data_IF_369855567839
#
_entry.id   IF_369855567839
#
_cell.length_a   1.000
_cell.length_b   1.000
_cell.length_c   1.000
_cell.angle_alpha   90.00
_cell.angle_beta   90.00
_cell.angle_gamma   90.00
#
_symmetry.space_group_name_H-M   'P 1'
#
loop_
_entity.id
_entity.type
_entity.pdbx_description
1 polymer ?
#
# COMPACT_ATOMS: atom_id res chain seq x y z
N UNK A 1 -5.71 -7.69 -11.41
CA UNK A 1 -5.00 -9.02 -10.34
C UNK A 1 -4.33 -8.33 -9.27
N UNK A 2 -5.15 -8.86 -8.33
CA UNK A 2 -4.91 -8.51 -6.80
C UNK A 2 -3.40 -8.95 -6.10
N UNK A 3 -2.49 -7.77 -5.85
CA UNK A 3 -1.55 -7.65 -5.43
C UNK A 3 -1.18 -7.61 -4.18
N UNK A 4 -0.42 -8.55 -3.41
CA UNK A 4 0.01 -9.07 -2.03
C UNK A 4 1.79 -8.83 -1.65
N UNK A 5 1.82 -8.01 -0.70
CA UNK A 5 3.34 -8.36 0.01
C UNK A 5 3.34 -7.98 1.36
N UNK A 6 3.36 -8.34 1.71
CA UNK A 6 3.57 -8.74 3.97
C UNK A 6 1.66 -8.04 4.40
N UNK A 7 2.05 -6.88 4.52
CA UNK A 7 0.28 -6.01 4.91
C UNK A 7 0.12 -5.00 3.84
N UNK A 8 0.85 -5.22 3.14
CA UNK A 8 0.27 -3.95 1.55
C UNK A 8 -0.68 -4.72 0.77
N UNK A 9 -1.88 -4.83 0.47
CA UNK A 9 -2.83 -5.10 -0.25
C UNK A 9 -3.20 -4.23 -1.59
N UNK A 10 -2.62 -4.32 -2.79
CA UNK A 10 -3.06 -3.70 -4.25
C UNK A 10 -4.26 -3.79 -4.80
N UNK A 11 -5.11 -3.07 -5.17
CA UNK A 11 -6.49 -3.71 -5.48
C UNK A 11 -6.94 -3.30 -6.90
N UNK A 12 -6.94 -3.27 -7.67
CA UNK A 12 -7.33 -2.38 -9.01
C UNK A 12 -8.29 -2.01 -8.81
N UNK A 13 -8.57 -1.00 -9.47
CA UNK A 13 -9.67 0.30 -9.00
C UNK A 13 -9.62 0.47 -10.53
N UNK A 14 -10.91 1.75 -10.70
CA UNK A 14 -10.60 2.54 -12.20
C UNK A 14 -9.98 3.89 -11.50
N UNK A 15 -9.82 4.40 -12.49
CA UNK A 15 -8.92 6.14 -12.49
C UNK A 15 -10.04 6.98 -11.78
N UNK A 16 -10.88 7.11 -12.41
CA UNK A 16 -12.41 7.31 -11.91
C UNK A 16 -12.14 8.09 -10.35
N UNK A 17 -11.70 6.55 -9.31
CA UNK A 17 -12.58 6.26 -8.13
C UNK A 17 -11.25 7.23 -7.19
N UNK A 18 -10.08 7.84 -8.20
CA UNK A 18 -9.14 8.27 -7.08
C UNK A 18 -8.99 9.57 -7.04
N UNK A 19 -9.09 10.64 -6.13
CA UNK A 19 -9.00 11.87 -5.27
C UNK A 19 -8.54 11.91 -3.99
N UNK A 20 -8.04 13.30 -4.12
CA UNK A 20 -7.52 13.82 -2.88
C UNK A 20 -6.31 14.34 -3.31
N UNK A 21 -4.84 14.19 -2.77
CA UNK A 21 -3.61 15.29 -2.96
C UNK A 21 -2.88 14.23 -3.54
N UNK A 22 -1.51 14.12 -3.79
CA UNK A 22 -1.14 13.80 -4.54
C UNK A 22 0.70 13.73 -3.59
N UNK A 23 1.20 12.77 -3.41
CA UNK A 23 2.07 12.45 -2.48
C UNK A 23 3.09 12.27 -3.12
N UNK A 24 4.14 13.74 -2.57
CA UNK A 24 5.72 13.47 -2.38
C UNK A 24 6.59 12.38 -2.48
N UNK A 25 7.64 11.34 -3.05
CA UNK A 25 8.07 10.10 -2.80
C UNK A 25 8.88 10.75 -1.67
N UNK A 26 9.24 9.87 -0.50
CA UNK A 26 10.48 10.06 0.38
C UNK A 26 12.00 10.33 -0.33
N UNK A 27 12.66 11.25 -0.04
CA UNK A 27 14.12 11.34 -1.09
C UNK A 27 14.87 10.25 -0.83
N UNK A 28 14.74 9.48 0.21
CA UNK A 28 15.78 8.19 0.37
C UNK A 28 14.49 6.76 0.02
N UNK A 29 13.58 6.87 0.26
CA UNK A 29 12.82 5.54 0.33
C UNK A 29 11.81 5.57 -0.90
N UNK A 30 11.40 6.27 -1.77
CA UNK A 30 10.42 6.49 -2.89
C UNK A 30 9.21 7.12 -2.50
N UNK A 31 8.05 6.07 -2.81
CA UNK A 31 6.63 6.35 -2.80
C UNK A 31 6.42 5.18 -1.90
N UNK A 32 6.11 5.68 -0.25
CA UNK A 32 5.99 4.83 0.87
C UNK A 32 4.40 4.82 0.79
N UNK A 33 4.31 3.40 0.36
CA UNK A 33 2.62 3.01 0.40
C UNK A 33 2.54 2.48 1.99
N UNK A 34 2.99 1.94 3.07
CA UNK A 34 3.11 1.88 4.54
C UNK A 34 3.86 1.48 5.00
N UNK A 35 4.29 2.47 6.66
CA UNK A 35 4.90 1.90 7.65
C UNK A 35 4.90 0.72 8.20
N UNK A 36 5.44 -0.45 8.11
CA UNK A 36 5.70 -1.58 8.75
C UNK A 36 5.72 -2.13 10.17
N UNK A 37 5.11 -2.82 10.92
CA UNK A 37 4.66 -2.66 12.46
C UNK A 37 5.33 -2.41 13.55
N UNK A 38 6.73 -3.10 12.98
CA UNK A 38 7.44 -3.11 14.01
C UNK A 38 8.68 -2.80 13.99
N UNK A 39 9.43 -2.48 13.12
CA UNK A 39 10.79 -1.87 12.87
C UNK A 39 11.25 -0.67 12.02
N UNK A 40 9.87 0.03 11.70
CA UNK A 40 10.33 1.24 10.64
C UNK A 40 10.51 0.90 9.44
N UNK A 41 10.80 -0.38 9.03
CA UNK A 41 10.73 -0.40 7.51
C UNK A 41 9.68 0.06 7.00
N UNK A 42 9.61 -0.07 5.78
CA UNK A 42 8.52 0.64 5.03
C UNK A 42 7.96 -0.16 3.54
N UNK A 43 7.24 -0.44 2.86
CA UNK A 43 6.62 -1.16 1.87
C UNK A 43 6.65 0.64 0.82
N UNK A 44 7.36 0.18 -0.01
CA UNK A 44 8.00 1.45 -1.18
C UNK A 44 7.44 0.76 -2.37
N UNK A 45 6.97 2.09 -3.66
CA UNK A 45 7.61 1.70 -4.57
C UNK A 45 8.59 2.20 -5.34
N UNK A 46 9.18 1.71 -5.96
CA UNK A 46 10.33 1.80 -6.80
C UNK A 46 10.28 2.03 -8.39
N UNK A 47 10.54 3.34 -8.89
CA UNK A 47 10.71 3.01 -10.51
C UNK A 47 11.02 4.42 -10.99
N UNK A 48 11.52 4.39 -12.14
CA UNK A 48 12.20 6.02 -12.67
C UNK A 48 11.34 6.82 -13.31
N UNK A 49 10.08 6.66 -13.54
CA UNK A 49 9.11 7.36 -14.19
C UNK A 49 7.76 6.71 -13.79
N UNK A 50 6.43 7.63 -14.07
CA UNK A 50 5.27 6.83 -14.45
C UNK A 50 4.69 6.54 -13.07
N UNK A 51 4.85 7.11 -11.69
CA UNK A 51 4.55 6.68 -10.69
C UNK A 51 3.85 7.70 -10.05
N UNK A 52 2.55 8.26 -9.50
CA UNK A 52 1.84 8.87 -8.37
C UNK A 52 1.35 8.31 -7.40
N UNK A 53 1.20 9.13 -6.16
CA UNK A 53 0.61 8.38 -5.48
C UNK A 53 -0.13 9.77 -4.56
N UNK A 54 -1.91 9.22 -4.55
CA UNK A 54 -2.64 9.71 -3.86
C UNK A 54 -3.00 9.35 -2.90
N UNK A 55 -3.48 10.63 -1.73
CA UNK A 55 -3.71 10.09 -0.53
C UNK A 55 -5.17 11.11 -0.18
N UNK A 56 -6.06 10.76 0.31
CA UNK A 56 -7.56 11.02 0.97
C UNK A 56 -7.82 10.82 2.27
N UNK A 57 -8.37 11.60 2.84
CA UNK A 57 -9.22 11.96 4.48
C UNK A 57 -10.81 11.71 4.21
N UNK A 58 -11.32 9.97 4.55
CA UNK A 58 -12.90 10.20 4.77
C UNK A 58 -13.17 9.38 5.74
N UNK A 59 -13.92 10.17 6.50
CA UNK A 59 -14.68 9.81 8.07
C UNK A 59 -13.58 9.41 9.16
N UNK A 60 -12.13 10.12 9.14
CA UNK A 60 -10.97 9.92 9.98
C UNK A 60 -10.47 8.56 9.37
N UNK A 61 -10.49 8.37 8.16
CA UNK A 61 -9.63 7.39 7.50
C UNK A 61 -8.82 7.55 6.22
N UNK A 62 -7.38 7.15 6.62
CA UNK A 62 -6.99 7.65 5.24
C UNK A 62 -6.79 6.57 4.27
N UNK A 63 -7.31 7.12 3.29
CA UNK A 63 -7.38 6.45 1.61
C UNK A 63 -6.24 6.65 0.93
N UNK A 64 -5.85 6.01 0.29
CA UNK A 64 -4.12 5.74 -0.96
C UNK A 64 -4.94 4.93 -1.75
N UNK A 65 -4.07 5.91 -3.24
CA UNK A 65 -4.35 5.05 -4.51
C UNK A 65 -2.89 5.22 -4.82
N UNK A 66 -2.29 3.84 -5.64
CA UNK A 66 -1.03 3.99 -6.56
C UNK A 66 -1.74 4.31 -7.80
N UNK A 67 -0.98 5.02 -8.72
CA UNK A 67 -1.12 4.86 -10.09
C UNK A 67 0.43 4.69 -11.12
N UNK A 68 0.07 4.00 -11.81
CA UNK A 68 1.20 3.43 -12.25
C UNK A 68 1.35 3.31 -13.93
N UNK A 69 2.15 4.38 -14.73
CA UNK A 69 1.70 4.25 -15.87
C UNK A 69 2.84 3.20 -16.63
N UNK A 70 4.12 2.92 -15.99
CA UNK A 70 5.09 1.84 -15.93
C UNK A 70 5.15 0.37 -15.45
N UNK A 71 5.45 -0.46 -15.27
CA UNK A 71 5.75 -1.84 -14.72
C UNK A 71 6.82 -0.82 -13.20
N UNK A 72 6.60 -1.15 -12.02
CA UNK A 72 7.11 -0.75 -11.09
C UNK A 72 7.65 -2.03 -9.78
N UNK A 73 8.25 -1.69 -9.12
CA UNK A 73 8.87 -2.82 -8.27
C UNK A 73 8.34 -2.64 -6.78
N UNK A 74 7.61 -3.32 -6.21
CA UNK A 74 7.07 -3.12 -4.65
C UNK A 74 7.99 -4.11 -3.77
N UNK A 75 8.74 -3.09 -3.05
CA UNK A 75 9.79 -3.72 -2.29
C UNK A 75 9.40 -3.37 -0.52
N UNK A 76 9.90 -4.26 0.07
CA UNK A 76 10.36 -4.07 1.79
C UNK A 76 11.37 -5.25 1.89
N UNK A 77 12.25 -4.80 3.19
CA UNK A 77 13.58 -5.30 3.52
C UNK A 77 13.65 -7.03 3.85
N UNK A 78 12.46 -7.08 4.43
CA UNK A 78 11.85 -8.57 4.55
C UNK A 78 11.54 -9.39 3.59
N UNK A 79 11.01 -8.50 2.64
CA UNK A 79 10.11 -9.41 1.04
C UNK A 79 10.76 -9.64 -0.10
N UNK A 80 10.99 -10.27 -1.03
CA UNK A 80 11.32 -10.26 -2.01
C UNK A 80 10.54 -8.96 -2.72
N UNK A 81 11.49 -8.20 -3.68
CA UNK A 81 10.43 -7.28 -4.06
C UNK A 81 9.31 -8.06 -5.45
N UNK A 82 8.76 -7.21 -5.78
CA UNK A 82 7.74 -8.00 -6.59
C UNK A 82 6.97 -6.98 -7.27
N UNK A 83 6.67 -7.50 -8.82
CA UNK A 83 6.27 -6.40 -9.33
C UNK A 83 5.03 -5.99 -9.94
N UNK A 84 4.56 -4.92 -10.12
CA UNK A 84 3.65 -4.03 -10.08
C UNK A 84 3.47 -3.67 -11.46
N UNK A 85 2.46 -4.44 -12.27
CA UNK A 85 1.99 -4.12 -13.91
C UNK A 85 1.17 -2.64 -13.30
N UNK A 86 1.58 -2.15 -14.88
CA UNK A 86 0.72 -0.66 -14.71
C UNK A 86 -0.45 -1.29 -14.41
N UNK A 87 -1.12 0.49 -13.94
CA UNK A 87 -2.23 0.59 -13.92
C UNK A 87 -2.70 1.21 -12.57
N UNK A 88 -4.21 1.49 -12.00
CA UNK A 88 -4.63 1.81 -10.74
C UNK A 88 -5.16 1.45 -10.06
N UNK A 89 -4.72 1.51 -8.38
CA UNK A 89 -4.68 0.74 -7.44
C UNK A 89 -5.20 1.54 -6.00
N UNK A 90 -6.28 0.86 -5.50
CA UNK A 90 -6.54 0.94 -4.14
C UNK A 90 -5.80 0.40 -3.40
N UNK A 91 -4.66 1.33 -2.15
CA UNK A 91 -3.78 0.60 -1.61
C UNK A 91 -4.37 0.21 0.19
N UNK A 92 -4.64 -0.88 0.50
CA UNK A 92 -5.29 -1.31 1.74
C UNK A 92 -4.35 -1.88 2.49
N UNK A 93 -4.46 -1.31 3.65
CA UNK A 93 -3.17 -2.22 5.17
C UNK A 93 -4.47 -3.66 5.29
N UNK A 94 -3.82 -4.79 5.11
CA UNK A 94 -3.98 -5.82 5.34
C UNK A 94 -3.80 -6.22 6.60
N UNK A 95 -4.85 -6.09 7.71
CA UNK A 95 -4.28 -6.94 9.43
C UNK A 95 -4.52 -8.07 9.40
N UNK A 96 -3.95 -9.01 9.98
CA UNK A 96 -3.97 -10.44 10.34
C UNK A 96 -5.42 -10.54 10.91
N UNK A 97 -6.22 -11.14 10.79
CA UNK A 97 -7.18 -12.40 11.68
C UNK A 97 -6.89 -12.59 12.42
N UNK A 98 -6.06 -12.36 13.59
CA UNK A 98 -6.26 -13.82 15.04
C UNK A 98 -7.38 -14.12 15.89
N UNK A 99 -7.98 -14.91 15.20
CA UNK A 99 -9.02 -15.47 16.13
C UNK A 99 -9.33 -15.60 17.57
N UNK A 100 -7.69 -16.27 18.48
CA UNK A 100 -7.33 -16.32 19.18
C UNK A 100 -7.79 -14.91 20.39
N UNK A 101 -7.60 -13.95 19.70
CA UNK A 101 -8.12 -12.88 20.94
C UNK A 101 -9.09 -12.31 21.25
N UNK A 102 -10.18 -13.36 21.30
CA UNK A 102 -11.42 -13.37 21.43
C UNK A 102 -11.38 -14.65 22.31
N UNK A 103 -11.34 -14.45 23.84
CA UNK A 103 -11.44 -14.96 24.72
C UNK A 103 -12.02 -14.58 25.92
N UNK A 104 -13.75 -14.97 25.84
CA UNK A 104 -14.39 -14.87 26.96
C UNK A 104 -14.16 -16.23 27.30
N UNK A 105 -13.47 -17.05 28.49
CA UNK A 105 -13.73 -17.81 29.20
C UNK A 105 -14.99 -17.67 30.33
N UNK A 106 -16.24 -17.52 30.26
CA UNK A 106 -16.67 -17.50 31.50
C UNK A 106 -16.57 -19.25 31.47
N UNK A 107 -16.83 -19.78 32.62
CA UNK A 107 -17.30 -20.76 33.34
C UNK A 107 -18.45 -20.88 33.69
#
# INVERSE_FOLDING_TARGET
>A
MLIRQGDVLLIPCNPEDVWGNPVAPDPQRGFVLMEGEATGHAHTIVAESGVELVTAEEAEELRMWLLLEVEAELTHPEHKPLLVPPGTYEVRRQREYDPQAIRMVSD
#
